data_IF_436482536021
#
_entry.id   IF_436482536021
#
_cell.length_a   1.000
_cell.length_b   1.000
_cell.length_c   1.000
_cell.angle_alpha   90.00
_cell.angle_beta   90.00
_cell.angle_gamma   90.00
#
_symmetry.space_group_name_H-M   'P 1'
#
loop_
_entity.id
_entity.type
_entity.pdbx_description
1 polymer ?
#
# COMPACT_ATOMS: atom_id res chain seq x y z
N UNK A 1 -13.51 -14.24 -9.41
CA UNK A 1 -13.77 -13.78 -8.73
C UNK A 1 -13.63 -14.27 -7.48
N UNK A 2 -12.59 -13.88 -6.52
CA UNK A 2 -12.15 -14.94 -5.37
C UNK A 2 -12.74 -14.20 -3.95
N UNK A 3 -12.51 -14.57 -2.63
CA UNK A 3 -12.26 -13.66 -1.39
C UNK A 3 -11.56 -11.88 -1.61
N UNK A 4 -10.24 -11.99 -1.96
CA UNK A 4 -9.56 -10.88 -2.12
C UNK A 4 -9.86 -10.13 -3.30
N UNK A 5 -10.78 -10.15 -4.41
CA UNK A 5 -11.83 -9.27 -5.16
C UNK A 5 -12.68 -8.74 -4.19
N UNK A 6 -13.83 -9.35 -3.64
CA UNK A 6 -14.70 -8.96 -2.29
C UNK A 6 -14.01 -7.77 -1.34
N UNK A 7 -13.12 -7.94 -0.85
CA UNK A 7 -12.39 -7.23 0.10
C UNK A 7 -11.71 -5.81 -0.98
N UNK A 8 -11.28 -5.80 -2.00
CA UNK A 8 -10.90 -4.93 -2.78
C UNK A 8 -12.23 -3.84 -2.87
N UNK A 9 -13.07 -4.69 -3.49
CA UNK A 9 -14.68 -4.31 -3.77
C UNK A 9 -14.79 -3.41 -2.52
N UNK A 10 -14.89 -3.89 -1.60
CA UNK A 10 -15.11 -3.00 -0.07
C UNK A 10 -14.33 -2.32 0.40
N UNK A 11 -13.43 -1.92 0.01
CA UNK A 11 -12.32 -0.63 0.26
C UNK A 11 -12.53 -0.02 -0.92
N UNK A 12 -13.10 0.41 -2.07
CA UNK A 12 -13.41 0.82 -2.71
C UNK A 12 -14.45 1.88 -2.43
N UNK A 13 -15.72 1.35 -2.23
CA UNK A 13 -16.63 1.51 -1.74
C UNK A 13 -17.11 2.24 -0.86
N UNK A 14 -15.57 1.62 0.32
CA UNK A 14 -15.88 2.35 2.01
C UNK A 14 -15.14 3.93 1.54
N UNK A 15 -14.14 3.58 0.88
CA UNK A 15 -13.26 4.99 0.41
C UNK A 15 -13.54 5.90 -0.26
N UNK A 16 -15.08 5.46 -1.50
CA UNK A 16 -15.56 6.23 -2.13
C UNK A 16 -16.67 6.75 -1.17
N UNK A 17 -17.13 6.19 0.07
CA UNK A 17 -18.49 6.75 0.77
C UNK A 17 -17.66 7.69 1.71
N UNK A 18 -16.76 7.19 2.33
CA UNK A 18 -15.63 7.98 3.11
C UNK A 18 -15.62 9.53 2.40
N UNK A 19 -14.83 9.30 0.76
CA UNK A 19 -14.78 10.37 0.23
C UNK A 19 -16.14 11.40 -0.09
N UNK A 20 -16.82 11.06 -0.07
CA UNK A 20 -18.24 11.32 -0.35
C UNK A 20 -18.52 11.87 0.94
N UNK A 21 -18.56 11.60 2.31
CA UNK A 21 -18.86 12.03 3.37
C UNK A 21 -18.04 13.21 3.85
N UNK A 22 -17.03 13.14 3.67
CA UNK A 22 -15.64 13.75 3.72
C UNK A 22 -15.55 15.04 2.81
N UNK A 23 -16.18 15.46 1.69
CA UNK A 23 -15.74 15.82 0.47
C UNK A 23 -14.80 16.52 0.55
N UNK A 24 -14.38 16.81 -1.27
CA UNK A 24 -13.22 16.85 -1.74
C UNK A 24 -11.80 17.34 -1.13
N UNK A 25 -12.19 18.87 0.10
CA UNK A 25 -11.02 18.97 0.87
C UNK A 25 -10.72 18.32 1.57
N UNK A 26 -10.99 17.90 2.40
CA UNK A 26 -11.15 17.05 3.78
C UNK A 26 -10.05 16.23 3.58
N UNK A 27 -10.67 15.15 2.01
CA UNK A 27 -10.08 14.17 1.80
C UNK A 27 -8.81 14.17 0.90
N UNK A 28 -8.83 15.02 -0.07
CA UNK A 28 -7.46 15.54 -0.60
C UNK A 28 -6.53 15.78 0.48
N UNK A 29 -6.65 16.71 1.82
CA UNK A 29 -5.47 16.66 2.35
C UNK A 29 -4.94 15.14 3.22
N UNK A 30 -6.34 14.59 3.72
CA UNK A 30 -5.87 12.97 4.01
C UNK A 30 -5.32 11.88 3.06
N UNK A 31 -5.81 12.33 1.92
CA UNK A 31 -4.98 11.40 0.81
C UNK A 31 -3.32 11.97 0.83
N UNK A 32 -3.17 13.06 0.28
CA UNK A 32 -1.55 13.42 0.62
C UNK A 32 -1.16 13.15 1.53
N UNK A 33 -1.62 13.10 3.14
CA UNK A 33 -1.14 12.75 4.42
C UNK A 33 -0.92 11.15 4.07
N UNK A 34 -1.61 10.39 3.71
CA UNK A 34 -1.68 9.27 3.50
C UNK A 34 -0.23 9.19 2.56
N UNK A 35 0.29 9.68 1.20
CA UNK A 35 1.01 9.64 0.06
C UNK A 35 2.23 10.04 1.06
N UNK A 36 2.38 11.08 1.67
CA UNK A 36 3.03 11.83 2.47
C UNK A 36 3.97 10.71 3.62
N UNK A 37 2.76 9.82 4.08
CA UNK A 37 3.22 8.93 5.28
C UNK A 37 3.91 7.95 4.60
N UNK A 38 3.68 7.43 3.87
CA UNK A 38 4.14 6.22 2.87
C UNK A 38 5.83 7.01 2.68
N UNK A 39 5.87 8.04 1.78
CA UNK A 39 6.70 8.51 1.65
C UNK A 39 8.28 8.20 2.66
N UNK A 40 7.42 9.39 3.87
CA UNK A 40 8.46 9.40 4.96
C UNK A 40 8.63 7.84 6.08
N UNK A 41 7.64 6.93 5.82
CA UNK A 41 8.21 5.81 6.10
C UNK A 41 8.80 5.00 5.00
N UNK A 42 9.08 4.92 4.04
CA UNK A 42 9.88 4.37 3.35
C UNK A 42 11.26 5.05 3.81
N UNK A 43 11.58 5.55 3.76
CA UNK A 43 12.68 6.87 3.91
C UNK A 43 13.39 6.40 5.51
N UNK A 44 12.67 6.33 6.62
CA UNK A 44 12.58 6.49 7.71
C UNK A 44 12.41 5.27 8.85
N UNK A 45 11.61 4.48 8.44
CA UNK A 45 10.89 3.28 9.39
C UNK A 45 12.54 2.65 10.13
N UNK A 46 13.22 2.54 8.98
CA UNK A 46 14.49 1.85 9.68
C UNK A 46 15.44 2.51 11.09
N UNK A 47 15.04 3.71 10.87
CA UNK A 47 16.21 4.39 11.77
C UNK A 47 15.33 5.11 12.80
N UNK A 48 13.89 5.30 12.62
CA UNK A 48 13.27 5.51 14.00
C UNK A 48 13.29 4.98 15.29
N UNK A 49 12.82 3.72 15.01
CA UNK A 49 12.95 2.68 16.30
C UNK A 49 14.30 2.85 16.99
N UNK A 50 15.91 2.98 16.44
CA UNK A 50 16.63 2.60 17.20
C UNK A 50 17.01 4.15 17.50
N UNK A 51 16.32 5.20 17.06
CA UNK A 51 16.31 6.64 17.57
C UNK A 51 15.53 6.66 18.89
N UNK A 52 14.92 5.53 19.37
CA UNK A 52 13.79 5.94 20.27
C UNK A 52 14.02 4.03 21.61
N UNK A 53 13.97 3.36 21.08
CA UNK A 53 14.58 2.20 21.50
C UNK A 53 15.27 1.34 21.25
N UNK A 54 16.79 0.79 21.46
CA UNK A 54 17.77 0.19 21.07
C UNK A 54 17.75 -1.37 21.73
N UNK A 55 16.42 -1.66 22.08
CA UNK A 55 16.09 -2.93 22.68
C UNK A 55 15.46 -4.04 21.83
N UNK A 56 15.67 -4.28 20.70
CA UNK A 56 14.88 -4.46 19.40
C UNK A 56 16.17 -5.42 18.74
N UNK A 57 16.27 -7.30 19.02
CA UNK A 57 17.55 -8.06 18.62
C UNK A 57 16.97 -7.45 17.08
N UNK A 58 15.67 -7.95 16.72
CA UNK A 58 15.37 -7.90 15.14
C UNK A 58 15.50 -7.00 14.26
N UNK A 59 16.25 -6.68 13.43
CA UNK A 59 15.82 -5.35 12.62
C UNK A 59 14.94 -5.65 11.62
N UNK A 60 14.16 -6.57 11.38
CA UNK A 60 12.65 -6.48 10.97
C UNK A 60 11.95 -6.19 11.81
N UNK A 61 11.48 -6.51 13.02
CA UNK A 61 10.78 -5.63 13.78
C UNK A 61 10.84 -4.40 14.29
N UNK A 62 12.42 -4.17 14.46
CA UNK A 62 12.60 -2.79 14.61
C UNK A 62 12.13 -1.75 13.23
N UNK A 63 12.27 -2.33 12.06
CA UNK A 63 11.81 -1.62 10.66
C UNK A 63 10.18 -1.78 10.59
N UNK A 64 9.33 -2.96 11.10
CA UNK A 64 8.35 -3.03 11.34
C UNK A 64 7.55 -1.98 12.00
N UNK A 65 8.16 -1.79 13.38
CA UNK A 65 7.48 -0.85 14.46
C UNK A 65 7.58 0.56 13.86
N UNK A 66 8.71 0.87 13.27
CA UNK A 66 9.19 1.97 12.52
C UNK A 66 8.19 3.22 11.43
N UNK A 67 7.39 1.30 10.34
CA UNK A 67 6.53 2.06 9.64
C UNK A 67 5.62 2.50 10.83
N UNK A 68 4.67 1.86 11.47
CA UNK A 68 3.42 1.66 12.08
C UNK A 68 3.76 3.63 12.81
N UNK A 69 5.10 3.69 13.62
CA UNK A 69 5.11 4.83 14.63
C UNK A 69 4.73 6.31 13.17
N UNK A 70 5.54 5.98 12.62
CA UNK A 70 5.57 7.21 11.34
C UNK A 70 4.50 7.41 10.22
N UNK A 71 3.71 6.02 10.06
CA UNK A 71 2.05 6.56 9.57
C UNK A 71 1.16 6.94 10.70
N UNK A 72 1.45 6.38 12.26
CA UNK A 72 0.57 6.90 12.95
C UNK A 72 0.76 8.78 13.09
N UNK A 73 1.87 8.90 13.68
CA UNK A 73 2.68 10.44 13.42
C UNK A 73 2.31 11.39 12.27
N UNK A 74 2.20 10.87 10.86
CA UNK A 74 1.60 12.01 10.16
C UNK A 74 0.17 11.71 9.76
N UNK A 75 -0.42 10.28 10.21
CA UNK A 75 -2.17 11.14 10.07
C UNK A 75 -2.75 11.77 11.45
N UNK A 76 -2.12 11.77 12.73
CA UNK A 76 -2.63 12.64 13.58
C UNK A 76 -2.14 14.55 12.72
N UNK A 77 -0.69 14.02 12.20
CA UNK A 77 -0.58 15.90 11.31
C UNK A 77 -1.50 16.00 10.92
N UNK A 78 -1.98 14.88 9.83
CA UNK A 78 -3.27 15.16 8.47
C UNK A 78 -4.33 15.83 9.52
N UNK A 79 -5.02 15.25 10.58
CA UNK A 79 -5.78 15.92 11.49
C UNK A 79 -5.67 17.33 12.04
N UNK A 80 -4.39 17.60 12.28
CA UNK A 80 -4.29 18.81 12.65
C UNK A 80 -4.49 19.79 11.56
N UNK A 81 -3.87 18.98 9.80
CA UNK A 81 -3.98 19.97 9.20
C UNK A 81 -5.55 20.46 8.56
N UNK A 82 -6.22 19.55 8.48
CA UNK A 82 -7.56 19.23 7.96
C UNK A 82 -8.49 19.99 8.99
N UNK A 83 -8.44 19.96 10.38
CA UNK A 83 -8.63 21.55 11.54
C UNK A 83 -8.30 22.36 11.09
N UNK A 84 -7.32 22.86 10.74
CA UNK A 84 -6.39 24.24 10.16
C UNK A 84 -7.55 24.62 8.43
N UNK A 85 -7.69 23.72 8.09
CA UNK A 85 -8.04 24.01 6.71
C UNK A 85 -9.66 24.45 6.53
N UNK A 86 -10.30 23.22 7.62
CA UNK A 86 -11.72 23.63 7.73
C UNK A 86 -12.07 24.89 8.48
N UNK A 87 -11.29 25.70 9.53
CA UNK A 87 -11.78 26.84 9.73
C UNK A 87 -11.17 28.00 8.49
N UNK A 88 -10.68 27.69 7.87
CA UNK A 88 -10.10 28.42 6.64
C UNK A 88 -11.17 29.01 5.10
N UNK A 89 -11.93 27.49 5.35
CA UNK A 89 -12.50 27.44 4.32
C UNK A 89 -13.96 26.93 4.30
N UNK A 90 -14.70 27.28 5.44
CA UNK A 90 -16.10 27.17 5.54
C UNK A 90 -16.72 28.07 4.90
N UNK A 91 -16.50 29.27 4.62
CA UNK A 91 -17.04 29.96 3.49
C UNK A 91 -17.40 29.25 2.26
N UNK A 92 -15.93 28.75 1.40
CA UNK A 92 -16.08 28.26 -0.05
C UNK A 92 -16.83 26.89 0.27
N UNK A 93 -17.37 25.94 0.72
CA UNK A 93 -17.74 24.50 1.01
C UNK A 93 -19.38 24.61 0.79
N UNK A 94 -20.11 25.45 1.35
CA UNK A 94 -21.19 25.63 1.20
C UNK A 94 -21.72 25.85 -0.14
N UNK A 95 -21.52 26.27 -1.04
CA UNK A 95 -22.07 26.69 -2.22
C UNK A 95 -21.86 25.85 -3.43
N UNK A 96 -21.44 24.74 -3.07
CA UNK A 96 -20.67 23.88 -4.12
C UNK A 96 -21.05 22.34 -3.98
N UNK A 97 -22.34 21.78 -3.63
CA UNK A 97 -22.80 20.88 -2.96
C UNK A 97 -22.87 19.37 -3.54
N UNK A 98 -22.96 19.80 -5.05
CA UNK A 98 -23.02 18.52 -5.91
C UNK A 98 -21.48 18.30 -6.46
N UNK A 99 -20.46 18.82 -6.49
CA UNK A 99 -19.39 19.10 -6.97
C UNK A 99 -17.67 18.82 -6.02
N UNK A 100 -18.39 19.22 -4.84
CA UNK A 100 -17.88 18.89 -3.71
C UNK A 100 -17.86 17.50 -3.40
N UNK A 101 -19.09 16.44 -3.51
CA UNK A 101 -19.18 15.45 -2.96
C UNK A 101 -18.90 14.26 -3.88
N UNK A 102 -18.85 14.96 -5.40
CA UNK A 102 -18.45 14.05 -6.66
C UNK A 102 -16.49 13.93 -6.53
N UNK A 103 -16.10 15.07 -6.00
CA UNK A 103 -15.01 15.36 -6.20
C UNK A 103 -14.30 14.56 -5.22
N UNK A 104 -14.91 14.58 -3.92
CA UNK A 104 -14.86 13.65 -2.94
C UNK A 104 -14.72 12.25 -3.04
N UNK A 105 -15.93 11.69 -3.63
CA UNK A 105 -15.63 10.65 -4.38
C UNK A 105 -14.06 10.25 -5.33
N UNK A 106 -14.37 10.42 -6.15
CA UNK A 106 -13.11 10.65 -7.03
C UNK A 106 -11.63 10.36 -6.07
N UNK A 107 -11.62 11.50 -5.39
CA UNK A 107 -10.23 11.17 -4.28
C UNK A 107 -10.33 9.90 -3.52
N UNK A 108 -11.49 9.74 -3.02
CA UNK A 108 -11.83 8.55 -2.18
C UNK A 108 -11.72 7.39 -2.79
N UNK A 109 -11.70 7.11 -3.72
CA UNK A 109 -11.39 5.85 -4.93
C UNK A 109 -9.86 5.90 -5.08
N UNK A 110 -9.19 7.18 -5.38
CA UNK A 110 -8.04 7.23 -5.22
C UNK A 110 -7.31 6.61 -4.00
N UNK A 111 -7.50 7.34 -3.10
CA UNK A 111 -7.24 6.31 -1.45
C UNK A 111 -7.21 5.53 -1.44
N UNK A 112 -8.63 4.74 -2.07
CA UNK A 112 -9.45 2.98 -2.11
C UNK A 112 -7.87 2.61 -2.59
N UNK A 113 -7.57 3.02 -4.14
CA UNK A 113 -5.80 2.90 -4.72
C UNK A 113 -5.14 2.39 -4.01
N UNK A 114 -4.53 3.47 -3.02
CA UNK A 114 -3.19 2.93 -2.09
C UNK A 114 -3.21 2.63 -1.20
N UNK A 115 -4.53 2.20 -0.42
CA UNK A 115 -5.23 1.70 0.33
C UNK A 115 -4.71 -0.38 0.16
N UNK A 116 -6.01 -0.61 -1.20
CA UNK A 116 -5.57 -1.84 -2.03
C UNK A 116 -4.21 -2.01 -2.40
N UNK A 117 -3.58 -1.27 -2.80
CA UNK A 117 -2.03 -1.23 -3.30
C UNK A 117 -1.54 -1.39 -1.95
N UNK A 118 -1.25 -1.20 -0.84
CA UNK A 118 -0.87 -1.07 -0.08
C UNK A 118 -1.00 -2.64 1.00
N UNK A 119 -2.00 -3.24 0.28
CA UNK A 119 -2.23 -3.96 1.19
C UNK A 119 -1.99 -5.36 0.12
N UNK A 120 -2.33 -5.05 -1.26
CA UNK A 120 -1.17 -6.06 -1.98
C UNK A 120 0.13 -6.25 -2.08
N UNK A 121 0.58 -4.78 -1.39
CA UNK A 121 2.01 -5.18 -1.67
C UNK A 121 3.00 -6.12 -0.62
N UNK A 122 1.57 -5.57 1.23
CA UNK A 122 1.99 -6.43 2.26
C UNK A 122 1.73 -7.59 1.91
N UNK A 123 0.61 -7.87 1.22
CA UNK A 123 0.42 -9.51 1.03
C UNK A 123 1.55 -10.26 0.08
N UNK A 124 1.87 -9.66 -0.87
CA UNK A 124 2.93 -10.42 -1.66
C UNK A 124 3.91 -10.13 -0.71
N UNK A 125 4.33 -9.08 -0.38
CA UNK A 125 5.74 -9.58 0.77
C UNK A 125 6.06 -10.83 1.70
N UNK A 126 4.52 -10.90 2.26
CA UNK A 126 4.47 -11.86 3.16
C UNK A 126 4.64 -13.13 2.88
N UNK A 127 3.31 -13.49 1.23
CA UNK A 127 3.68 -14.44 0.79
C UNK A 127 5.25 -15.16 0.34
N UNK A 128 5.50 -13.93 -0.18
CA UNK A 128 6.83 -14.71 -1.05
C UNK A 128 8.34 -14.10 0.16
N UNK A 129 8.88 -15.59 0.09
CA UNK A 129 9.92 -15.32 0.88
C UNK A 129 11.32 -14.52 0.66
N UNK A 130 11.90 -13.65 0.77
CA UNK A 130 12.95 -13.22 -0.01
C UNK A 130 14.06 -13.81 0.49
N UNK A 131 14.93 -14.46 0.39
CA UNK A 131 16.83 -14.74 0.92
C UNK A 131 17.14 -13.42 0.99
N UNK A 132 17.31 -12.56 2.30
CA UNK A 132 18.03 -11.62 2.60
C UNK A 132 17.49 -10.14 1.31
N UNK A 133 18.03 -9.15 1.75
CA UNK A 133 17.72 -7.92 1.01
C UNK A 133 18.29 -7.79 -0.19
N UNK A 134 17.33 -7.63 -1.17
CA UNK A 134 17.76 -7.92 -2.74
C UNK A 134 18.56 -6.31 -3.02
N UNK A 135 18.84 -5.34 -2.44
CA UNK A 135 19.38 -3.95 -2.08
C UNK A 135 20.68 -3.32 -3.19
N UNK A 136 21.62 -5.30 -2.75
CA UNK A 136 22.94 -4.84 -3.11
C UNK A 136 23.31 -6.35 -4.27
N UNK A 137 22.14 -6.61 -4.96
CA UNK A 137 21.99 -7.80 -5.97
C UNK A 137 22.32 -7.49 -7.34
N UNK A 138 22.54 -7.86 -8.11
CA UNK A 138 22.86 -7.56 -9.99
C UNK A 138 21.32 -8.02 -10.54
N UNK A 139 20.91 -6.95 -11.08
CA UNK A 139 19.84 -7.02 -11.91
C UNK A 139 19.63 -9.01 -12.66
N UNK A 140 20.41 -9.26 -12.98
CA UNK A 140 20.73 -10.91 -13.59
C UNK A 140 20.33 -12.26 -12.21
N UNK A 141 20.92 -11.58 -10.93
CA UNK A 141 20.46 -12.24 -10.09
C UNK A 141 19.36 -12.32 -9.56
N UNK A 142 18.62 -10.81 -9.64
CA UNK A 142 17.24 -10.75 -9.11
C UNK A 142 16.41 -11.25 -9.73
N UNK A 143 16.86 -11.23 -11.28
CA UNK A 143 15.83 -12.23 -12.38
C UNK A 143 15.84 -13.50 -11.84
N UNK A 144 16.59 -14.33 -11.81
CA UNK A 144 16.99 -15.51 -11.48
C UNK A 144 16.35 -16.30 -9.96
N UNK A 145 16.45 -15.19 -8.99
CA UNK A 145 15.36 -15.00 -8.14
C UNK A 145 13.83 -15.12 -7.67
N UNK A 146 13.77 -14.09 -8.84
CA UNK A 146 12.23 -14.34 -8.91
C UNK A 146 11.48 -15.55 -9.69
N UNK A 147 12.36 -16.28 -10.54
CA UNK A 147 12.69 -17.37 -11.26
C UNK A 147 12.16 -18.71 -10.16
N UNK A 148 13.48 -18.31 -9.41
CA UNK A 148 13.46 -19.67 -8.30
C UNK A 148 12.14 -19.64 -7.62
N UNK A 149 12.23 -18.67 -6.76
CA UNK A 149 11.61 -18.50 -6.08
C UNK A 149 9.61 -18.87 -6.75
N UNK A 150 9.47 -18.20 -7.70
CA UNK A 150 7.87 -18.75 -8.43
C UNK A 150 7.96 -20.18 -8.78
N UNK A 151 9.29 -20.51 -9.21
CA UNK A 151 9.06 -22.07 -9.30
C UNK A 151 9.07 -23.06 -7.86
N UNK A 152 9.92 -22.74 -6.86
CA UNK A 152 10.06 -23.64 -5.50
C UNK A 152 9.39 -23.05 -4.23
N UNK A 153 8.03 -22.70 -4.74
CA UNK A 153 6.82 -22.29 -3.85
C UNK A 153 6.52 -23.38 -2.75
N UNK A 154 6.66 -23.14 -1.52
CA UNK A 154 6.76 -24.44 -0.85
C UNK A 154 5.23 -24.47 -0.63
N UNK A 155 4.53 -25.72 -0.68
CA UNK A 155 3.02 -26.17 -0.45
C UNK A 155 2.53 -26.33 0.80
N UNK A 156 1.50 -25.85 0.82
CA UNK A 156 0.81 -26.52 3.12
C UNK A 156 0.68 -25.28 3.36
N UNK A 157 1.24 -23.82 3.50
CA UNK A 157 0.61 -22.94 4.56
C UNK A 157 -0.05 -22.00 4.09
N UNK A 158 -0.63 -21.02 5.34
CA UNK A 158 -1.10 -19.60 5.01
C UNK A 158 -0.50 -18.44 3.94
N UNK A 159 0.76 -19.08 3.66
CA UNK A 159 1.11 -17.92 2.34
C UNK A 159 0.71 -18.87 0.92
N UNK A 160 0.60 -19.94 0.85
CA UNK A 160 0.21 -20.75 -0.61
C UNK A 160 -1.37 -20.06 -0.94
N UNK A 161 -1.98 -20.18 0.24
CA UNK A 161 -3.96 -19.51 0.72
C UNK A 161 -3.64 -18.17 0.05
N UNK A 162 -2.74 -17.30 0.14
CA UNK A 162 -2.66 -15.72 -0.36
C UNK A 162 -2.29 -15.72 -1.48
N UNK A 163 -1.38 -16.55 -2.00
CA UNK A 163 -0.29 -16.70 -3.05
C UNK A 163 -1.58 -16.78 -4.36
N UNK A 164 -2.62 -18.20 -3.98
CA UNK A 164 -3.87 -18.33 -5.42
C UNK A 164 -4.90 -17.30 -4.86
N UNK A 165 -5.10 -16.46 -3.89
CA UNK A 165 -6.16 -15.31 -3.93
C UNK A 165 -5.05 -13.98 -4.44
N UNK A 166 -3.76 -14.03 -4.95
CA UNK A 166 -3.13 -12.89 -5.28
C UNK A 166 -3.15 -12.97 -6.86
N UNK A 167 -2.79 -14.25 -7.35
CA UNK A 167 -3.02 -14.83 -8.57
C UNK A 167 -4.76 -14.76 -9.47
N UNK A 168 -5.45 -15.31 -8.32
CA UNK A 168 -6.88 -15.57 -8.88
C UNK A 168 -7.37 -14.12 -8.88
N UNK A 169 -6.77 -13.45 -8.46
CA UNK A 169 -7.83 -12.06 -8.14
C UNK A 169 -8.26 -11.39 -9.35
N UNK A 170 -9.28 -10.58 -9.98
CA UNK A 170 -9.25 -9.67 -10.98
C UNK A 170 -8.66 -8.60 -10.70
N UNK A 171 -8.62 -7.90 -9.80
CA UNK A 171 -8.26 -6.74 -9.08
C UNK A 171 -7.14 -6.51 -9.40
N UNK A 172 -6.26 -7.50 -8.77
CA UNK A 172 -4.65 -7.00 -8.79
C UNK A 172 -4.23 -6.91 -10.04
N UNK A 173 -4.01 -7.84 -11.10
CA UNK A 173 -3.51 -6.85 -12.35
C UNK A 173 -3.68 -5.45 -12.66
N UNK A 174 -5.02 -4.92 -12.53
CA UNK A 174 -4.87 -3.43 -12.64
C UNK A 174 -4.31 -2.61 -11.25
N UNK A 175 -4.00 -2.81 -10.37
CA UNK A 175 -3.48 -2.54 -8.93
C UNK A 175 -1.85 -2.26 -9.53
N UNK A 176 -1.49 -4.00 -9.91
CA UNK A 176 -0.02 -3.82 -10.25
C UNK A 176 0.55 -2.71 -11.47
N UNK A 177 -0.47 -2.03 -12.38
CA UNK A 177 -0.09 -1.15 -13.27
C UNK A 177 -0.39 0.05 -12.76
N UNK A 178 -0.58 0.24 -11.50
CA UNK A 178 -0.90 1.19 -10.20
C UNK A 178 0.48 1.53 -9.59
N UNK A 179 1.56 -0.26 -9.26
CA UNK A 179 2.22 -0.04 -8.69
C UNK A 179 2.97 1.45 -7.87
N UNK A 180 3.59 1.80 -8.85
CA UNK A 180 4.32 3.09 -9.19
C UNK A 180 3.59 4.31 -8.13
N UNK A 181 2.55 4.11 -7.46
CA UNK A 181 1.88 5.21 -7.02
C UNK A 181 2.00 4.98 -5.59
N UNK A 182 1.94 3.51 -5.75
CA UNK A 182 1.85 2.59 -4.22
C UNK A 182 3.56 2.39 -3.60
N UNK A 183 4.29 1.93 -4.62
CA UNK A 183 5.57 1.42 -4.14
C UNK A 183 6.97 2.62 -4.69
N UNK A 184 6.49 3.82 -4.72
CA UNK A 184 7.78 4.49 -5.26
C UNK A 184 8.78 4.80 -4.01
N UNK A 185 8.29 4.97 -2.63
CA UNK A 185 8.77 4.73 -1.49
C UNK A 185 8.96 3.37 -0.86
N UNK A 186 8.59 2.41 -1.23
CA UNK A 186 9.14 1.20 -0.53
C UNK A 186 10.36 1.05 -0.77
N UNK A 187 10.72 -0.17 -0.01
CA UNK A 187 12.16 -1.08 -0.30
C UNK A 187 12.34 -1.86 -1.48
N UNK A 188 13.18 -1.74 -1.91
CA UNK A 188 13.34 -2.31 -3.09
C UNK A 188 12.91 -3.79 -3.36
N UNK A 189 12.81 -4.56 -1.89
CA UNK A 189 12.24 -6.10 -1.59
C UNK A 189 10.49 -6.35 -1.94
N UNK A 190 10.21 -5.05 -1.68
CA UNK A 190 8.18 -5.30 -1.87
C UNK A 190 8.06 -5.21 -3.34
N UNK A 191 9.32 -3.95 -4.22
CA UNK A 191 8.98 -4.37 -5.58
C UNK A 191 9.16 -5.23 -6.12
N UNK A 192 10.57 -6.30 -5.79
CA UNK A 192 10.95 -7.51 -6.45
C UNK A 192 9.47 -8.57 -5.80
N UNK A 193 9.22 -8.36 -4.90
CA UNK A 193 7.65 -9.28 -4.37
C UNK A 193 6.88 -8.86 -5.17
N UNK A 194 6.36 -8.17 -6.05
CA UNK A 194 5.45 -7.26 -7.03
C UNK A 194 5.92 -7.43 -8.13
N UNK A 195 7.37 -8.08 -8.49
CA UNK A 195 7.33 -8.64 -9.81
C UNK A 195 7.32 -10.04 -9.82
N UNK A 196 7.80 -10.99 -8.31
CA UNK A 196 7.43 -12.48 -8.10
C UNK A 196 5.65 -12.60 -8.53
N UNK A 197 5.11 -12.09 -7.86
CA UNK A 197 3.67 -11.80 -8.26
C UNK A 197 3.13 -11.79 -9.88
N UNK A 198 3.64 -10.74 -10.65
CA UNK A 198 3.34 -10.26 -12.00
C UNK A 198 3.73 -11.37 -12.59
N UNK A 199 4.92 -12.24 -12.40
CA UNK A 199 5.10 -13.33 -13.27
C UNK A 199 4.39 -15.05 -12.94
N UNK A 200 4.20 -14.46 -12.10
CA UNK A 200 3.01 -15.81 -11.02
C UNK A 200 1.68 -15.75 -12.04
N UNK A 201 1.09 -14.42 -12.40
CA UNK A 201 0.02 -14.21 -12.41
C UNK A 201 0.24 -14.28 -14.80
N UNK A 202 1.28 -13.94 -14.88
CA UNK A 202 1.24 -14.36 -16.24
C UNK A 202 1.59 -16.02 -16.62
N UNK A 203 2.54 -16.63 -15.88
CA UNK A 203 2.62 -18.02 -15.94
C UNK A 203 1.36 -18.77 -15.49
N UNK A 204 0.20 -18.05 -14.81
CA UNK A 204 -0.88 -18.64 -14.68
C UNK A 204 -1.78 -18.80 -15.61
N UNK A 205 -1.51 -17.56 -16.82
CA UNK A 205 -2.57 -17.31 -17.80
C UNK A 205 -4.24 -16.85 -17.24
N UNK A 206 -4.20 -16.20 -16.61
CA UNK A 206 -4.96 -15.55 -15.96
C UNK A 206 -4.91 -13.97 -16.67
N UNK A 207 -5.40 -13.58 -18.35
CA UNK A 207 -5.70 -12.39 -18.59
C UNK A 207 -6.84 -11.94 -17.85
#
# INVERSE_FOLDING_TARGET
MNLLDWIFAGIFVLSALWGYKAGLVNLLVNTVAIYVGLFFSGLFAGRILSLIWDGVESKAISTAIGYVIIFIGVFLASRIAVSIINKTTKSFSSQMGWGNKLGGILIGLFAGILIAGGLMTAGARYTYSLPQSTANQSTDSIQLMIENVARNYVEGSVREKLDNWLIESQIVPSLLNLRGFVIEFAPDDFGVSLDILENRINKAGIS
#
